data_IF_751622707685
#
_entry.id   IF_751622707685
#
_cell.length_a   1.000
_cell.length_b   1.000
_cell.length_c   1.000
_cell.angle_alpha   90.00
_cell.angle_beta   90.00
_cell.angle_gamma   90.00
#
_symmetry.space_group_name_H-M   'P 1'
#
loop_
_entity.id
_entity.type
_entity.pdbx_description
1 polymer ?
#
# COMPACT_ATOMS: atom_id res chain seq x y z
N UNK A 1 5.27 4.57 -26.24
CA UNK A 1 5.62 3.46 -25.55
C UNK A 1 5.54 2.96 -23.99
N UNK A 2 5.18 1.68 -23.61
CA UNK A 2 4.77 1.85 -22.26
C UNK A 2 5.95 2.03 -21.32
N UNK A 3 5.85 2.29 -19.94
CA UNK A 3 7.11 2.71 -19.25
C UNK A 3 6.96 1.85 -18.28
N UNK A 4 5.68 0.84 -17.45
CA UNK A 4 5.96 0.00 -17.06
C UNK A 4 4.69 -0.81 -17.20
N UNK A 5 5.42 -2.15 -17.14
CA UNK A 5 4.63 -3.53 -16.69
C UNK A 5 3.68 -3.84 -15.70
N UNK A 6 2.66 -4.02 -15.56
CA UNK A 6 1.81 -4.58 -14.65
C UNK A 6 2.72 -6.22 -14.14
N UNK A 7 2.72 -6.84 -13.24
CA UNK A 7 2.75 -7.92 -12.78
C UNK A 7 2.21 -8.59 -12.39
N UNK A 8 0.97 -7.76 -11.32
CA UNK A 8 0.22 -8.80 -10.55
C UNK A 8 -0.56 -7.72 -10.06
N UNK A 9 -1.98 -7.58 -10.21
CA UNK A 9 -3.27 -7.17 -10.10
C UNK A 9 -4.32 -7.61 -8.72
N UNK A 10 -4.52 -7.42 -7.40
CA UNK A 10 -5.43 -8.41 -6.92
C UNK A 10 -5.90 -7.28 -5.84
N UNK A 11 -7.35 -7.87 -5.68
CA UNK A 11 -8.51 -6.97 -5.47
C UNK A 11 -9.05 -8.18 -3.96
N UNK A 12 -8.88 -7.28 -2.79
CA UNK A 12 -9.59 -8.10 -1.54
C UNK A 12 -11.03 -6.94 -1.39
N UNK A 13 -12.28 -7.73 -1.41
CA UNK A 13 -13.14 -7.05 -0.76
C UNK A 13 -13.91 -8.08 0.49
N UNK A 14 -14.47 -7.25 1.29
CA UNK A 14 -14.58 -7.78 2.41
C UNK A 14 -16.52 -7.09 2.93
N UNK A 15 -16.98 -6.64 2.28
CA UNK A 15 -17.67 -6.07 2.13
C UNK A 15 -19.15 -7.32 2.52
N UNK A 16 -18.95 -8.36 2.46
CA UNK A 16 -19.93 -9.32 2.95
C UNK A 16 -20.25 -9.04 4.67
N UNK A 17 -19.13 -8.53 5.02
CA UNK A 17 -19.66 -8.69 6.50
C UNK A 17 -20.11 -7.43 6.76
N UNK A 18 -21.43 -7.01 7.26
CA UNK A 18 -21.72 -5.94 8.23
C UNK A 18 -20.31 -4.73 8.46
N UNK A 19 -19.66 -5.47 9.50
CA UNK A 19 -18.41 -4.56 10.17
C UNK A 19 -18.01 -3.70 8.56
N UNK A 20 -17.15 -4.78 7.65
CA UNK A 20 -16.57 -4.20 6.82
C UNK A 20 -17.69 -2.98 5.64
N UNK A 21 -18.88 -3.64 5.50
CA UNK A 21 -19.62 -2.46 4.91
C UNK A 21 -20.22 -1.20 5.33
N UNK A 22 -20.50 -1.44 6.59
CA UNK A 22 -20.57 -0.03 7.00
C UNK A 22 -19.96 1.10 7.92
N UNK A 23 -18.12 0.53 7.99
CA UNK A 23 -16.86 1.30 8.29
C UNK A 23 -16.95 2.82 7.65
N UNK A 24 -17.56 2.55 6.38
CA UNK A 24 -17.42 3.57 5.54
C UNK A 24 -18.77 3.90 5.20
N UNK A 25 -19.47 4.52 5.41
CA UNK A 25 -21.07 4.54 5.19
C UNK A 25 -21.94 5.92 4.93
N UNK A 26 -22.09 6.33 4.00
CA UNK A 26 -22.82 7.74 3.87
C UNK A 26 -24.46 7.47 4.21
N UNK A 27 -24.19 8.52 5.32
CA UNK A 27 -25.52 8.73 6.29
C UNK A 27 -26.35 9.74 6.28
N UNK A 28 -27.52 10.12 7.04
CA UNK A 28 -28.21 11.59 7.71
C UNK A 28 -27.62 11.46 8.87
N UNK A 29 -27.62 12.42 9.46
CA UNK A 29 -27.05 12.46 10.75
C UNK A 29 -29.02 13.18 11.44
N UNK A 30 -28.69 13.05 12.67
CA UNK A 30 -30.45 13.15 13.96
C UNK A 30 -30.61 14.92 13.46
N UNK A 31 -29.67 15.55 12.78
CA UNK A 31 -30.02 16.98 11.90
C UNK A 31 -30.57 17.34 10.46
N UNK A 32 -30.48 16.33 9.84
CA UNK A 32 -30.88 16.00 8.59
C UNK A 32 -29.78 16.31 8.04
N UNK A 33 -28.67 16.11 7.90
CA UNK A 33 -27.44 16.53 7.64
C UNK A 33 -26.47 15.66 6.71
N UNK A 34 -26.78 15.02 5.55
CA UNK A 34 -25.89 14.02 5.27
C UNK A 34 -24.76 14.34 5.41
N UNK A 35 -23.53 12.79 5.64
CA UNK A 35 -22.52 13.25 5.80
C UNK A 35 -21.78 11.42 5.65
N UNK A 36 -20.38 11.51 5.49
CA UNK A 36 -19.62 10.35 5.26
C UNK A 36 -19.39 9.43 7.19
N UNK A 37 -20.19 9.02 7.80
CA UNK A 37 -19.61 8.07 8.92
C UNK A 37 -18.44 7.29 8.62
N UNK A 38 -17.47 7.20 9.61
CA UNK A 38 -16.28 6.31 9.41
C UNK A 38 -16.54 5.78 11.01
N UNK A 39 -16.57 4.51 11.22
CA UNK A 39 -17.02 3.83 12.19
C UNK A 39 -15.44 3.58 13.10
N UNK A 40 -15.38 3.52 14.18
CA UNK A 40 -14.47 3.03 15.24
C UNK A 40 -13.58 2.08 14.23
N UNK A 41 -14.43 0.96 14.01
CA UNK A 41 -13.49 -0.30 14.06
C UNK A 41 -13.07 -0.52 12.51
N UNK A 42 -12.98 0.93 11.60
CA UNK A 42 -12.63 1.06 9.91
C UNK A 42 -11.07 0.54 10.25
N UNK A 43 -10.41 0.80 11.03
CA UNK A 43 -8.94 0.60 11.32
C UNK A 43 -8.58 -0.58 11.74
N UNK A 44 -9.23 -1.38 11.99
CA UNK A 44 -9.22 -2.98 12.39
C UNK A 44 -9.40 -3.81 11.28
N UNK A 45 -10.76 -3.23 10.71
CA UNK A 45 -10.78 -3.85 9.05
C UNK A 45 -9.96 -3.71 7.85
N UNK A 46 -9.44 -2.50 8.09
CA UNK A 46 -8.38 -2.02 7.17
C UNK A 46 -7.74 -2.63 7.51
N UNK A 47 -7.09 -3.15 8.33
CA UNK A 47 -5.85 -3.49 8.74
C UNK A 47 -5.80 -5.50 8.21
N UNK A 48 -7.34 -5.99 8.64
CA UNK A 48 -7.56 -7.70 8.34
C UNK A 48 -7.35 -7.30 6.58
N UNK A 49 -8.35 -6.74 6.21
CA UNK A 49 -8.27 -6.62 4.81
C UNK A 49 -7.05 -6.44 3.90
N UNK A 50 -5.60 -5.74 4.40
CA UNK A 50 -4.99 -6.04 4.31
C UNK A 50 -3.80 -7.11 4.31
N UNK A 51 -4.14 -7.83 5.41
CA UNK A 51 -3.43 -8.77 5.66
C UNK A 51 -3.81 -9.90 4.92
N UNK A 52 -5.09 -10.24 4.54
CA UNK A 52 -5.66 -11.19 3.49
C UNK A 52 -5.24 -10.73 2.15
N UNK A 53 -5.40 -9.50 1.71
CA UNK A 53 -4.59 -8.99 0.48
C UNK A 53 -3.31 -9.52 0.49
N UNK A 54 -2.36 -8.98 1.03
CA UNK A 54 -1.16 -9.51 1.36
C UNK A 54 -0.74 -10.94 0.89
N UNK A 55 -1.47 -11.24 1.82
CA UNK A 55 -1.20 -13.13 2.12
C UNK A 55 -1.58 -14.17 0.44
N UNK A 56 -2.38 -13.29 -0.15
CA UNK A 56 -3.03 -13.86 -1.29
C UNK A 56 -1.80 -13.70 -2.28
N UNK A 57 -0.74 -12.48 -2.28
CA UNK A 57 -0.23 -11.70 -3.18
C UNK A 57 1.09 -12.12 -3.10
N UNK A 58 1.64 -12.50 -1.90
CA UNK A 58 3.15 -12.93 -1.31
C UNK A 58 3.50 -14.17 -2.04
N UNK A 59 2.45 -14.95 -2.19
CA UNK A 59 2.94 -16.50 -3.17
C UNK A 59 3.57 -16.07 -4.71
N UNK A 60 2.89 -15.07 -5.17
CA UNK A 60 3.19 -14.62 -6.48
C UNK A 60 4.36 -13.74 -6.84
N UNK A 61 4.84 -13.33 -5.69
CA UNK A 61 5.39 -12.25 -5.66
C UNK A 61 7.08 -12.80 -5.18
N UNK A 62 6.80 -12.96 -4.80
CA UNK A 62 8.16 -13.66 -3.60
C UNK A 62 9.07 -14.31 -4.54
N UNK A 63 10.40 -13.96 -4.53
CA UNK A 63 11.35 -14.69 -5.10
C UNK A 63 11.45 -16.39 -4.66
N UNK A 64 11.83 -17.27 -5.89
CA UNK A 64 11.46 -18.54 -5.23
C UNK A 64 12.89 -19.16 -4.38
N UNK A 65 14.01 -18.25 -3.77
CA UNK A 65 14.60 -18.65 -2.79
C UNK A 65 13.47 -18.21 -1.26
N UNK A 66 12.93 -16.82 -1.26
CA UNK A 66 11.95 -17.05 -0.16
C UNK A 66 10.74 -18.25 0.20
N UNK A 67 10.51 -18.44 -1.33
CA UNK A 67 9.24 -19.73 -1.40
C UNK A 67 9.94 -21.16 -0.61
N UNK A 68 11.24 -21.18 -1.23
CA UNK A 68 11.97 -22.20 -0.39
C UNK A 68 12.39 -22.55 0.75
N UNK A 69 12.77 -21.21 1.04
CA UNK A 69 13.38 -21.14 2.97
C UNK A 69 11.59 -21.28 4.01
N UNK A 70 10.82 -20.58 3.17
CA UNK A 70 9.44 -21.01 3.78
C UNK A 70 8.92 -22.38 3.81
N UNK A 71 8.53 -23.35 2.61
CA UNK A 71 8.49 -24.28 3.05
C UNK A 71 9.50 -25.36 3.56
N UNK A 72 10.27 -25.13 3.08
CA UNK A 72 11.79 -25.65 4.76
C UNK A 72 11.45 -25.83 5.53
N UNK A 73 11.43 -24.07 6.14
CA UNK A 73 10.96 -23.77 7.61
C UNK A 73 9.58 -24.04 8.07
N UNK A 74 8.37 -24.44 7.17
CA UNK A 74 7.20 -24.62 7.13
C UNK A 74 7.28 -26.69 7.82
N UNK A 75 7.89 -27.64 6.35
CA UNK A 75 8.89 -28.58 6.71
C UNK A 75 9.24 -29.14 8.07
N UNK A 76 10.25 -28.55 8.60
CA UNK A 76 11.04 -28.21 9.95
C UNK A 76 10.08 -28.53 10.94
N UNK A 77 9.25 -27.07 10.70
CA UNK A 77 8.03 -27.09 12.05
C UNK A 77 7.17 -28.47 12.35
N UNK A 78 6.71 -28.52 10.81
CA UNK A 78 5.25 -29.84 11.12
C UNK A 78 6.68 -31.10 11.60
N UNK A 79 7.92 -31.37 11.40
CA UNK A 79 8.11 -33.09 11.82
C UNK A 79 8.95 -32.79 13.13
N UNK A 80 9.35 -31.58 13.51
CA UNK A 80 9.60 -31.44 15.48
C UNK A 80 8.87 -30.62 15.94
N UNK A 81 7.27 -30.98 15.78
CA UNK A 81 5.94 -30.83 16.48
C UNK A 81 5.93 -29.33 17.46
N UNK A 82 6.56 -28.41 16.01
CA UNK A 82 6.16 -27.16 16.51
C UNK A 82 7.10 -26.62 16.81
N UNK A 83 8.66 -27.39 17.66
CA UNK A 83 9.87 -26.55 17.93
C UNK A 83 10.44 -25.48 17.07
N UNK A 84 10.62 -25.31 15.95
CA UNK A 84 10.71 -25.08 15.18
C UNK A 84 9.96 -23.57 14.62
N UNK A 85 10.88 -21.77 14.85
CA UNK A 85 10.10 -21.16 14.15
C UNK A 85 9.53 -21.12 12.98
N UNK A 86 8.82 -20.47 12.39
CA UNK A 86 8.44 -20.75 11.15
C UNK A 86 8.77 -19.25 10.83
N UNK A 87 9.58 -19.62 9.65
CA UNK A 87 10.42 -18.65 8.71
C UNK A 87 8.88 -17.66 7.83
N UNK A 88 9.09 -16.44 8.23
CA UNK A 88 8.03 -15.61 7.53
C UNK A 88 9.10 -14.48 6.30
N UNK A 89 8.56 -14.89 5.52
CA UNK A 89 8.97 -14.35 3.94
C UNK A 89 9.05 -12.78 4.26
N UNK A 90 10.24 -11.56 4.02
CA UNK A 90 10.04 -10.60 3.94
C UNK A 90 9.51 -9.98 2.33
N UNK A 91 8.07 -10.20 2.48
CA UNK A 91 7.15 -9.44 1.12
C UNK A 91 8.05 -8.21 0.97
N UNK A 92 8.22 -7.03 1.65
CA UNK A 92 8.68 -5.95 1.20
C UNK A 92 9.39 -5.62 0.86
N UNK A 93 10.18 -6.42 0.86
CA UNK A 93 12.04 -6.83 0.47
C UNK A 93 11.96 -6.79 -1.05
N UNK A 94 10.94 -6.94 -1.80
CA UNK A 94 10.54 -7.05 -2.93
C UNK A 94 10.27 -5.84 -3.94
N UNK A 95 10.10 -5.22 -3.34
CA UNK A 95 9.28 -3.27 -3.47
C UNK A 95 10.31 -2.42 -3.22
N UNK A 96 10.83 -2.09 -4.51
CA UNK A 96 11.46 -0.77 -3.94
C UNK A 96 10.94 0.68 -3.83
N UNK A 97 9.34 0.85 -4.72
CA UNK A 97 8.58 1.57 -4.51
C UNK A 97 7.53 1.41 -3.94
N UNK A 98 6.77 1.80 -2.79
CA UNK A 98 5.37 1.70 -2.36
C UNK A 98 4.59 3.02 -1.96
N UNK A 99 3.19 3.07 -3.10
CA UNK A 99 2.72 4.24 -3.47
C UNK A 99 0.75 3.68 -2.44
N UNK A 100 0.79 4.37 -1.15
CA UNK A 100 -0.10 4.06 -0.27
C UNK A 100 -0.97 4.93 -0.38
N UNK A 101 -2.60 4.68 -0.67
CA UNK A 101 -3.82 5.60 -1.06
C UNK A 101 -3.81 6.65 0.08
N UNK A 102 -3.49 7.80 -0.17
CA UNK A 102 -3.63 8.53 1.51
C UNK A 102 -4.87 8.72 1.74
N UNK A 103 -5.90 8.18 2.23
CA UNK A 103 -7.38 8.11 2.65
C UNK A 103 -6.82 9.49 3.64
N UNK A 104 -6.01 9.25 4.16
CA UNK A 104 -5.53 10.64 5.32
C UNK A 104 -4.59 9.83 6.34
N UNK A 105 -4.12 10.95 7.39
CA UNK A 105 -2.92 10.45 7.41
C UNK A 105 -2.44 9.27 8.47
N UNK A 106 -3.77 8.63 9.52
CA UNK A 106 -4.32 7.90 9.98
C UNK A 106 -3.88 6.61 9.70
N UNK A 107 -4.59 6.69 8.03
CA UNK A 107 -4.51 5.19 7.14
C UNK A 107 -2.59 5.03 6.89
N UNK A 108 -2.30 6.07 6.52
CA UNK A 108 -0.75 5.82 6.26
C UNK A 108 -0.19 5.44 7.58
N UNK A 109 -0.26 6.23 8.43
CA UNK A 109 0.15 5.55 10.01
C UNK A 109 -0.09 4.17 10.17
N UNK A 110 -0.87 4.13 10.14
CA UNK A 110 -1.70 2.53 10.08
C UNK A 110 -1.03 2.09 9.50
N UNK A 111 -1.01 1.52 8.17
CA UNK A 111 -0.04 0.59 7.19
C UNK A 111 0.99 0.77 7.69
N UNK A 112 1.93 2.09 7.73
CA UNK A 112 3.28 2.13 8.28
C UNK A 112 3.52 1.14 9.90
N UNK A 113 2.95 1.21 10.73
CA UNK A 113 2.76 0.15 11.91
C UNK A 113 2.83 -1.05 11.70
N UNK A 114 1.75 -1.29 10.80
CA UNK A 114 1.39 -2.82 10.78
C UNK A 114 2.79 -3.24 9.80
N UNK A 115 2.80 -2.50 9.21
CA UNK A 115 4.31 -3.18 8.34
C UNK A 115 5.26 -2.95 8.50
N UNK A 116 5.69 -2.29 9.37
CA UNK A 116 6.95 -1.80 9.93
C UNK A 116 7.72 -0.75 9.02
N UNK A 117 6.92 0.04 8.07
CA UNK A 117 8.13 0.28 7.08
C UNK A 117 8.65 1.82 7.62
N UNK A 118 9.92 1.57 6.70
CA UNK A 118 10.51 2.83 7.20
C UNK A 118 9.71 4.24 6.61
N UNK A 119 10.44 5.21 7.39
CA UNK A 119 9.97 6.47 7.51
C UNK A 119 10.07 6.87 5.05
N UNK A 120 11.06 6.31 5.11
CA UNK A 120 11.43 6.49 3.35
C UNK A 120 10.53 5.84 2.34
N UNK A 121 9.76 5.29 2.98
CA UNK A 121 9.19 4.03 2.20
C UNK A 121 7.85 4.58 2.27
N UNK A 122 7.37 5.85 3.49
CA UNK A 122 5.89 6.24 3.38
C UNK A 122 6.01 7.95 3.35
N UNK A 123 7.16 8.17 2.84
CA UNK A 123 7.69 9.81 2.44
C UNK A 123 6.60 9.77 1.34
N UNK A 124 6.39 9.36 -0.27
CA UNK A 124 5.87 9.06 -1.18
C UNK A 124 4.67 9.89 -0.45
N UNK A 125 3.81 8.90 0.14
CA UNK A 125 2.09 9.00 0.80
C UNK A 125 2.33 10.62 1.48
N UNK A 126 2.96 10.48 2.62
CA UNK A 126 3.23 11.23 3.12
C UNK A 126 3.27 12.98 2.74
N UNK A 127 4.04 13.03 1.37
CA UNK A 127 4.71 14.39 1.19
C UNK A 127 3.33 14.54 0.11
N UNK A 128 2.72 13.53 -0.81
CA UNK A 128 1.43 13.75 -1.25
C UNK A 128 0.67 14.06 -0.85
N UNK A 129 0.19 13.84 0.64
CA UNK A 129 -1.34 14.26 1.29
C UNK A 129 -0.80 15.51 1.94
N UNK A 130 0.40 15.84 2.24
CA UNK A 130 0.63 17.24 2.80
C UNK A 130 0.39 18.27 1.85
N UNK A 131 0.60 18.11 0.49
CA UNK A 131 0.53 18.62 -0.50
C UNK A 131 -0.42 18.97 -1.26
N UNK A 132 -1.16 17.79 -1.95
CA UNK A 132 -2.31 17.58 -2.03
C UNK A 132 -3.78 17.50 -1.94
N UNK A 133 -3.51 17.02 -0.48
CA UNK A 133 -4.78 16.51 0.38
C UNK A 133 -5.04 14.84 -0.37
N UNK A 134 -6.27 14.78 0.08
CA UNK A 134 -6.89 13.41 -0.09
C UNK A 134 -7.24 13.38 -1.87
N UNK A 135 -6.27 13.50 -3.14
CA UNK A 135 -6.69 13.18 -4.07
C UNK A 135 -7.79 12.02 -4.76
N UNK A 136 -8.06 11.34 -3.50
CA UNK A 136 -9.22 10.10 -4.11
C UNK A 136 -8.16 9.03 -4.96
N UNK A 137 -8.69 8.55 -5.97
CA UNK A 137 -8.28 7.34 -6.50
C UNK A 137 -6.91 7.68 -6.46
N UNK A 138 -6.61 8.88 -7.21
CA UNK A 138 -5.97 9.54 -7.99
C UNK A 138 -3.96 9.51 -7.45
N UNK A 139 -4.34 9.33 -5.66
CA UNK A 139 -3.02 9.63 -4.21
C UNK A 139 -2.15 8.91 -5.10
N UNK A 140 -2.43 7.98 -5.41
CA UNK A 140 -1.16 6.70 -5.56
C UNK A 140 -0.20 7.34 -6.48
N UNK A 141 -0.74 8.02 -7.95
CA UNK A 141 -0.07 8.41 -8.90
C UNK A 141 0.44 9.74 -8.64
N UNK A 142 0.06 10.46 -8.40
CA UNK A 142 0.86 11.68 -7.52
C UNK A 142 1.96 11.08 -6.64
N UNK A 143 1.83 10.23 -5.61
CA UNK A 143 2.73 9.60 -4.82
C UNK A 143 4.21 8.64 -6.19
N UNK A 144 3.41 8.00 -6.78
CA UNK A 144 4.35 7.28 -8.21
C UNK A 144 5.21 8.77 -8.80
N UNK A 145 4.27 10.02 -9.06
CA UNK A 145 5.14 10.94 -9.95
C UNK A 145 6.11 11.64 -9.20
N UNK A 146 6.21 11.93 -7.46
CA UNK A 146 6.55 12.80 -6.15
C UNK A 146 7.92 11.63 -6.70
N UNK A 147 8.09 10.26 -6.57
CA UNK A 147 9.31 9.18 -6.48
C UNK A 147 10.39 9.31 -7.82
N UNK A 148 9.54 10.07 -9.06
CA UNK A 148 9.87 9.93 -10.21
C UNK A 148 10.96 11.35 -10.42
N UNK A 149 9.95 12.48 -9.93
CA UNK A 149 10.58 13.66 -9.47
C UNK A 149 11.97 13.98 -8.62
N UNK A 150 11.32 12.70 -7.62
CA UNK A 150 13.03 12.61 -6.67
C UNK A 150 14.17 11.89 -7.37
N UNK A 151 13.49 11.51 -8.26
CA UNK A 151 15.01 10.90 -9.93
C UNK A 151 15.38 9.51 -8.89
N UNK A 152 14.30 8.52 -8.04
CA UNK A 152 14.84 7.64 -7.59
C UNK A 152 14.24 6.20 -8.41
N UNK A 153 13.36 6.79 -9.28
CA UNK A 153 12.94 5.72 -9.94
C UNK A 153 13.91 5.00 -11.16
N UNK A 154 14.49 3.75 -10.78
CA UNK A 154 15.38 2.53 -11.88
C UNK A 154 14.46 2.09 -12.62
N UNK A 155 15.01 1.71 -14.34
CA UNK A 155 14.98 0.43 -14.78
C UNK A 155 14.75 -1.10 -13.95
N UNK A 156 13.87 -1.97 -14.10
CA UNK A 156 13.59 -2.70 -13.31
C UNK A 156 13.19 -2.68 -11.66
N UNK A 157 13.14 -1.46 -11.68
CA UNK A 157 12.45 -1.42 -10.12
C UNK A 157 10.98 -1.89 -9.38
N UNK A 158 10.49 -2.57 -8.33
CA UNK A 158 8.96 -2.90 -8.62
C UNK A 158 8.88 -1.75 -7.74
N UNK A 159 7.57 -1.07 -8.06
CA UNK A 159 6.43 -0.46 -7.46
C UNK A 159 5.09 -1.45 -6.88
N UNK A 160 4.92 -1.06 -5.78
CA UNK A 160 3.75 -1.34 -5.35
C UNK A 160 2.85 -0.08 -4.66
N UNK A 161 1.66 -0.44 -5.63
CA UNK A 161 0.73 0.23 -5.13
C UNK A 161 -0.66 -0.13 -4.63
N UNK A 162 -0.80 -0.01 -3.44
CA UNK A 162 -2.03 0.33 -2.43
C UNK A 162 -3.41 0.61 -2.25
N UNK A 163 -4.39 0.62 -2.97
CA UNK A 163 -5.83 1.13 -3.17
C UNK A 163 -6.78 1.04 -1.89
N UNK A 164 -7.42 1.68 -1.51
CA UNK A 164 -8.43 1.34 -0.22
C UNK A 164 -9.50 1.96 -0.53
N UNK A 165 -10.48 1.08 -0.22
CA UNK A 165 -12.09 1.67 -0.68
C UNK A 165 -13.24 1.27 0.54
N UNK A 166 -14.52 1.55 0.45
CA UNK A 166 -15.54 1.48 1.63
C UNK A 166 -15.95 0.21 1.01
N UNK A 167 -16.80 -0.45 2.11
CA UNK A 167 -17.18 -2.20 1.89
C UNK A 167 -15.85 -2.98 1.95
N UNK A 168 -15.25 -2.57 3.36
CA UNK A 168 -13.71 -2.22 3.22
C UNK A 168 -13.24 -3.26 1.98
N UNK A 169 -12.41 -2.32 1.12
CA UNK A 169 -11.89 -2.88 -0.07
C UNK A 169 -10.27 -2.88 0.03
N UNK A 170 -9.28 -3.37 -0.57
CA UNK A 170 -7.95 -3.86 -0.79
C UNK A 170 -7.82 -3.85 -2.21
N UNK A 171 -7.08 -3.03 -3.23
CA UNK A 171 -6.66 -3.38 -4.12
C UNK A 171 -5.33 -2.96 -4.47
N UNK A 172 -3.75 -4.15 -4.82
CA UNK A 172 -2.75 -4.12 -5.02
C UNK A 172 -2.40 -4.10 -6.40
N UNK A 173 -1.95 -3.27 -6.92
CA UNK A 173 -1.38 -3.17 -8.35
C UNK A 173 0.49 -3.20 -8.22
N UNK A 174 0.95 -4.21 -8.80
CA UNK A 174 1.96 -4.62 -8.68
C UNK A 174 3.31 -3.79 -10.03
N UNK A 175 3.85 -3.31 -10.41
CA UNK A 175 4.36 -2.65 -11.29
C UNK A 175 5.92 -2.85 -11.48
N UNK A 176 6.05 -3.17 -12.51
CA UNK A 176 7.43 -3.16 -12.94
C UNK A 176 8.28 -2.19 -14.03
N UNK A 177 8.77 -1.28 -13.00
CA UNK A 177 9.74 0.08 -14.16
C UNK A 177 10.00 -0.86 -15.44
N UNK A 178 9.68 -0.11 -16.97
CA UNK A 178 10.36 -0.90 -17.57
C UNK A 178 11.25 0.53 -18.88
N UNK A 179 10.91 1.52 -18.22
CA UNK A 179 11.32 2.51 -18.84
C UNK A 179 11.49 4.14 -17.55
N UNK A 180 12.05 4.57 -16.70
CA UNK A 180 12.19 5.35 -16.28
C UNK A 180 12.40 7.08 -16.68
N UNK A 181 11.68 7.78 -16.32
CA UNK A 181 11.41 9.53 -16.93
C UNK A 181 12.70 9.75 -16.94
N UNK A 182 13.75 10.08 -17.34
CA UNK A 182 14.41 11.15 -17.36
C UNK A 182 14.02 12.86 -16.84
N UNK A 183 12.81 13.25 -17.63
CA UNK A 183 13.00 14.29 -16.57
C UNK A 183 11.58 14.64 -15.98
N UNK A 184 11.04 14.50 -15.34
CA UNK A 184 10.09 14.12 -14.25
C UNK A 184 8.88 15.54 -14.35
N UNK A 185 8.34 16.05 -15.99
CA UNK A 185 7.99 17.05 -15.90
C UNK A 185 5.96 16.15 -15.22
N UNK A 186 5.37 17.13 -14.57
CA UNK A 186 4.12 16.84 -13.30
C UNK A 186 4.10 17.56 -12.39
N UNK A 187 3.00 17.06 -11.19
CA UNK A 187 2.69 18.03 -10.29
C UNK A 187 3.82 18.29 -9.17
N UNK A 188 4.95 17.45 -9.64
CA UNK A 188 6.48 17.76 -8.78
C UNK A 188 7.31 18.80 -9.16
N UNK A 189 7.19 18.70 -10.52
CA UNK A 189 8.39 19.47 -11.20
C UNK A 189 8.83 20.80 -10.78
N UNK A 190 7.78 21.75 -9.97
CA UNK A 190 8.11 23.21 -9.61
C UNK A 190 8.70 23.25 -8.08
N UNK A 191 8.38 22.22 -7.79
CA UNK A 191 9.06 22.15 -6.11
C UNK A 191 9.43 20.59 -5.79
N UNK A 192 9.54 19.65 -6.06
CA UNK A 192 10.34 18.86 -5.82
C UNK A 192 11.31 18.95 -4.85
N UNK A 193 12.37 19.72 -5.14
CA UNK A 193 13.67 20.31 -4.34
C UNK A 193 13.21 20.68 -2.89
N UNK A 194 11.99 21.69 -2.40
CA UNK A 194 11.12 21.90 -0.64
C UNK A 194 11.03 20.66 -0.45
N UNK A 195 10.41 19.49 -0.70
CA UNK A 195 10.20 18.07 0.00
C UNK A 195 11.48 17.22 0.05
N UNK A 196 11.54 16.51 1.49
CA UNK A 196 10.58 16.13 2.41
C UNK A 196 10.44 17.43 2.92
N UNK A 197 9.32 17.54 3.54
CA UNK A 197 8.92 18.43 4.86
C UNK A 197 8.60 17.84 6.01
N UNK A 198 9.11 18.53 7.45
CA UNK A 198 9.36 17.97 8.75
C UNK A 198 7.32 17.93 8.76
N UNK A 199 6.57 16.89 8.84
CA UNK A 199 5.67 16.76 9.21
C UNK A 199 5.15 16.37 10.67
N UNK A 200 4.50 17.37 11.51
CA UNK A 200 4.14 17.34 12.79
C UNK A 200 3.26 15.96 12.75
#
# INVERSE_FOLDING_TARGET
MARFRLRCIMRTLTAASDQSYQCIYKEEDDKGFTGVNLSTELVGVAARTVKANITSIAPLVLPPSEKLLFAASFAARKLLNGRVKLYIPDFLSVFQHLCIHAGGRAVIDGVQRNFSLSDEKIEPSRMTLHRFGNTSSSSIWYELAYVEAKGRMCKGNQVWMIGFGSGFKCNSALWECIRPVHDAHGPWADCTDRYPVHIP
#
